data_IF_120451132514
#
_entry.id   IF_120451132514
#
_cell.length_a   1.000
_cell.length_b   1.000
_cell.length_c   1.000
_cell.angle_alpha   90.00
_cell.angle_beta   90.00
_cell.angle_gamma   90.00
#
_symmetry.space_group_name_H-M   'P 1'
#
loop_
_entity.id
_entity.type
_entity.pdbx_description
1 polymer ?
#
# COMPACT_ATOMS: atom_id res chain seq x y z
N UNK A 1 -27.95 -14.90 -23.07
CA UNK A 1 -28.57 -15.24 -21.54
C UNK A 1 -27.66 -14.90 -19.97
N UNK A 2 -28.19 -13.76 -19.09
CA UNK A 2 -27.65 -13.66 -18.11
C UNK A 2 -27.54 -14.42 -17.02
N UNK A 3 -26.66 -15.10 -16.42
CA UNK A 3 -27.02 -16.23 -15.03
C UNK A 3 -26.91 -14.67 -13.49
N UNK A 4 -28.43 -15.34 -13.15
CA UNK A 4 -28.57 -14.42 -11.75
C UNK A 4 -27.51 -14.77 -10.86
N UNK A 5 -27.21 -13.53 -10.78
CA UNK A 5 -26.02 -13.84 -9.34
C UNK A 5 -26.77 -13.94 -7.59
N UNK A 6 -27.31 -14.91 -7.28
CA UNK A 6 -27.60 -15.11 -6.50
C UNK A 6 -27.62 -14.46 -5.12
N UNK A 7 -28.58 -13.97 -4.14
CA UNK A 7 -28.36 -13.20 -2.85
C UNK A 7 -27.51 -13.98 -1.92
N UNK A 8 -27.55 -14.84 -2.00
CA UNK A 8 -26.22 -15.77 -1.47
C UNK A 8 -24.75 -16.13 -1.75
N UNK A 9 -24.58 -15.72 -3.06
CA UNK A 9 -23.47 -15.36 -3.52
C UNK A 9 -22.56 -14.21 -3.32
N UNK A 10 -23.27 -13.34 -2.65
CA UNK A 10 -22.84 -11.88 -2.47
C UNK A 10 -22.14 -12.01 -0.75
N UNK A 11 -22.59 -12.53 0.20
CA UNK A 11 -22.96 -12.60 1.50
C UNK A 11 -21.79 -13.56 1.59
N UNK A 12 -21.76 -14.57 0.66
CA UNK A 12 -20.15 -15.60 0.40
C UNK A 12 -19.00 -14.88 0.32
N UNK A 13 -19.35 -13.73 -0.43
CA UNK A 13 -17.78 -13.41 -0.59
C UNK A 13 -17.75 -12.26 0.45
N UNK A 14 -18.61 -12.18 1.44
CA UNK A 14 -18.05 -10.53 2.74
C UNK A 14 -17.17 -11.28 3.99
N UNK A 15 -17.65 -13.04 4.42
CA UNK A 15 -17.07 -13.58 5.68
C UNK A 15 -15.71 -13.99 5.67
N UNK A 16 -15.29 -14.34 3.87
CA UNK A 16 -13.88 -14.62 3.80
C UNK A 16 -12.92 -13.73 2.79
N UNK A 17 -13.23 -12.24 3.16
CA UNK A 17 -12.84 -10.95 2.80
C UNK A 17 -11.25 -11.27 2.22
N UNK A 18 -10.53 -12.22 1.81
CA UNK A 18 -9.26 -11.52 1.13
C UNK A 18 -9.62 -10.12 -0.16
N UNK A 19 -9.22 -9.85 -0.17
CA UNK A 19 -9.17 -8.41 -1.19
C UNK A 19 -8.28 -8.60 -2.10
N UNK A 20 -9.64 -8.30 -3.17
CA UNK A 20 -7.99 -8.93 -4.55
C UNK A 20 -7.47 -8.42 -4.91
N UNK A 21 -6.12 -9.53 -4.96
CA UNK A 21 -5.03 -8.83 -4.95
C UNK A 21 -4.94 -7.49 -6.26
N UNK A 22 -4.52 -6.47 -5.75
CA UNK A 22 -4.57 -5.20 -6.26
C UNK A 22 -3.71 -5.43 -7.79
N UNK A 23 -2.44 -6.49 -6.98
CA UNK A 23 -1.23 -6.50 -8.34
C UNK A 23 -1.48 -7.47 -8.80
N UNK A 24 -2.70 -8.41 -9.35
CA UNK A 24 -2.91 -9.78 -9.62
C UNK A 24 -3.74 -8.99 -11.24
N UNK A 25 -3.37 -10.19 -12.29
CA UNK A 25 -4.78 -10.04 -13.04
C UNK A 25 -6.24 -9.95 -12.63
N UNK A 26 -6.82 -8.62 -13.93
CA UNK A 26 -8.58 -9.08 -13.63
C UNK A 26 -9.13 -9.46 -13.95
N UNK A 27 -9.04 -10.89 -14.18
CA UNK A 27 -9.36 -12.47 -14.49
C UNK A 27 -8.95 -12.93 -13.55
N UNK A 28 -9.06 -13.99 -12.86
CA UNK A 28 -8.69 -15.33 -12.40
C UNK A 28 -8.22 -16.21 -13.50
N UNK A 29 -7.02 -16.35 -13.57
CA UNK A 29 -6.26 -17.21 -14.40
C UNK A 29 -6.32 -19.08 -13.70
N UNK A 30 -6.30 -20.07 -14.73
CA UNK A 30 -6.79 -20.91 -14.24
C UNK A 30 -5.43 -21.52 -13.47
N UNK A 31 -5.43 -22.23 -12.12
CA UNK A 31 -4.81 -22.73 -11.59
C UNK A 31 -3.62 -23.34 -11.91
N UNK A 32 -2.72 -23.20 -11.67
CA UNK A 32 -1.44 -23.91 -12.79
C UNK A 32 -1.44 -25.26 -12.31
N UNK A 33 -0.83 -26.03 -13.35
CA UNK A 33 -1.18 -27.84 -12.83
C UNK A 33 -0.58 -28.24 -12.31
N UNK A 34 -0.67 -29.09 -11.03
CA UNK A 34 0.46 -29.32 -10.21
C UNK A 34 0.27 -28.76 -9.01
N UNK A 35 -0.35 -27.88 -8.60
CA UNK A 35 0.11 -26.66 -7.56
C UNK A 35 -0.89 -26.60 -6.95
N UNK A 36 -1.27 -26.63 -5.59
CA UNK A 36 -2.60 -26.57 -4.76
C UNK A 36 -2.45 -24.96 -4.48
N UNK A 37 -3.21 -24.17 -5.02
CA UNK A 37 -3.00 -22.65 -4.83
C UNK A 37 -4.53 -22.70 -4.90
N UNK A 38 -5.08 -21.83 -3.66
CA UNK A 38 -6.16 -21.27 -4.03
C UNK A 38 -6.82 -20.63 -4.85
N UNK A 39 -8.41 -21.10 -5.44
CA UNK A 39 -8.79 -20.53 -6.58
C UNK A 39 -8.15 -19.19 -6.85
N UNK A 40 -7.38 -18.58 -7.94
CA UNK A 40 -7.59 -17.38 -8.29
C UNK A 40 -5.57 -16.68 -8.35
N UNK A 41 -5.27 -17.53 -7.11
CA UNK A 41 -3.74 -17.06 -7.11
C UNK A 41 -2.75 -17.64 -7.90
N UNK A 42 -1.77 -16.79 -8.28
CA UNK A 42 -0.86 -16.95 -9.75
C UNK A 42 0.48 -16.92 -9.39
N UNK A 43 1.10 -17.30 -9.22
CA UNK A 43 2.90 -17.56 -9.14
C UNK A 43 3.66 -16.71 -10.30
N UNK A 44 4.00 -15.30 -10.63
CA UNK A 44 4.24 -14.30 -11.45
C UNK A 44 5.72 -15.27 -12.45
N UNK A 45 5.98 -15.36 -13.32
CA UNK A 45 7.01 -15.93 -14.15
C UNK A 45 7.73 -15.61 -13.40
N UNK A 46 9.24 -16.62 -13.09
CA UNK A 46 10.27 -16.49 -12.22
C UNK A 46 11.52 -15.85 -13.32
N UNK A 47 11.30 -15.77 -14.69
CA UNK A 47 12.37 -15.04 -15.36
C UNK A 47 12.47 -13.57 -15.29
N UNK A 48 10.78 -12.68 -15.29
CA UNK A 48 10.70 -11.66 -14.81
C UNK A 48 12.04 -10.74 -13.67
N UNK A 49 12.14 -11.83 -12.54
CA UNK A 49 13.11 -11.30 -12.04
C UNK A 49 14.86 -11.59 -12.02
N UNK A 50 15.54 -10.42 -12.70
CA UNK A 50 16.60 -9.80 -13.40
C UNK A 50 17.22 -9.09 -11.74
N UNK A 51 18.80 -9.55 -11.69
CA UNK A 51 19.71 -9.15 -11.06
C UNK A 51 20.06 -7.53 -11.60
N UNK A 52 20.33 -7.54 -12.83
CA UNK A 52 20.57 -6.10 -13.56
C UNK A 52 19.33 -4.87 -13.09
N UNK A 53 17.98 -5.62 -12.83
CA UNK A 53 16.94 -4.16 -13.29
C UNK A 53 17.31 -3.48 -11.34
N UNK A 54 18.26 -4.28 -10.86
CA UNK A 54 18.32 -3.54 -8.96
C UNK A 54 19.98 -2.82 -8.83
N UNK A 55 19.56 -1.44 -8.81
CA UNK A 55 21.10 -0.95 -8.71
C UNK A 55 21.91 -1.50 -7.14
N UNK A 56 21.28 -2.36 -6.35
CA UNK A 56 21.63 -2.50 -5.00
C UNK A 56 22.40 -3.73 -5.44
N UNK A 57 21.70 -4.69 -5.79
CA UNK A 57 21.78 -6.00 -5.87
C UNK A 57 23.34 -6.12 -6.93
N UNK A 58 23.29 -4.94 -7.59
CA UNK A 58 24.70 -4.46 -8.52
C UNK A 58 26.22 -4.62 -8.07
N UNK A 59 25.80 -3.73 -6.79
CA UNK A 59 26.70 -3.45 -6.03
C UNK A 59 26.83 -4.54 -5.54
N UNK A 60 26.15 -5.57 -4.88
CA UNK A 60 26.56 -6.30 -3.70
C UNK A 60 27.35 -7.27 -4.88
N UNK A 61 26.91 -7.71 -5.89
CA UNK A 61 27.18 -8.65 -7.09
C UNK A 61 29.42 -8.26 -7.49
N UNK A 62 29.01 -6.75 -7.75
CA UNK A 62 30.77 -6.21 -7.93
C UNK A 62 31.64 -6.50 -6.56
N UNK A 63 30.76 -6.48 -5.35
CA UNK A 63 31.95 -6.57 -4.15
C UNK A 63 31.95 -7.82 -4.02
N UNK A 64 31.18 -8.95 -4.05
CA UNK A 64 31.41 -10.44 -3.94
C UNK A 64 32.20 -10.92 -5.34
N UNK A 65 32.10 -10.06 -6.51
CA UNK A 65 33.32 -10.95 -7.61
C UNK A 65 34.37 -10.01 -7.27
N UNK A 66 35.10 -8.88 -6.85
CA UNK A 66 36.12 -8.19 -6.02
C UNK A 66 36.55 -9.44 -5.31
N UNK A 67 36.33 -10.37 -4.57
CA UNK A 67 36.25 -11.20 -4.04
C UNK A 67 36.63 -12.44 -4.86
N UNK A 68 36.36 -12.42 -5.91
CA UNK A 68 36.41 -13.93 -6.43
C UNK A 68 35.13 -14.13 -6.35
N UNK A 69 33.98 -13.78 -5.45
CA UNK A 69 33.19 -15.13 -4.80
C UNK A 69 31.24 -14.91 -5.73
N UNK A 70 30.76 -15.26 -5.86
CA UNK A 70 29.51 -15.62 -6.78
C UNK A 70 28.55 -15.92 -5.93
N UNK A 71 27.85 -14.96 -5.47
CA UNK A 71 26.18 -15.89 -4.94
C UNK A 71 24.65 -16.29 -5.72
N UNK A 72 24.56 -17.36 -5.53
CA UNK A 72 23.51 -17.81 -6.49
C UNK A 72 22.03 -17.52 -6.13
N UNK A 73 21.92 -16.84 -4.88
CA UNK A 73 20.99 -16.52 -4.22
C UNK A 73 20.48 -14.91 -4.58
N UNK A 74 21.09 -14.49 -5.00
CA UNK A 74 21.00 -12.67 -5.31
C UNK A 74 19.81 -12.35 -6.65
N UNK A 75 19.60 -14.01 -7.38
CA UNK A 75 18.14 -13.58 -7.84
C UNK A 75 16.76 -13.59 -7.09
N UNK A 76 17.06 -14.46 -6.38
CA UNK A 76 15.79 -14.99 -4.81
C UNK A 76 15.59 -13.27 -4.40
N UNK A 77 16.72 -12.57 -4.13
CA UNK A 77 16.29 -10.78 -3.40
C UNK A 77 15.84 -10.44 -4.25
N UNK A 78 15.70 -10.42 -5.64
CA UNK A 78 15.13 -9.17 -6.67
C UNK A 78 13.64 -8.56 -6.41
N UNK A 79 12.80 -9.33 -5.82
CA UNK A 79 11.15 -9.50 -5.44
C UNK A 79 11.42 -8.10 -4.19
N UNK A 80 12.46 -8.53 -3.26
CA UNK A 80 12.27 -7.53 -2.04
C UNK A 80 12.71 -6.28 -2.12
N UNK A 81 13.82 -5.50 -3.46
CA UNK A 81 13.94 -4.83 -3.55
C UNK A 81 13.30 -3.93 -5.10
N UNK A 82 12.41 -4.70 -5.53
CA UNK A 82 11.65 -4.26 -6.85
C UNK A 82 10.84 -2.97 -6.10
N UNK A 83 11.50 -1.51 -7.00
CA UNK A 83 10.47 -0.60 -6.73
C UNK A 83 9.28 -0.06 -7.10
N UNK A 84 8.67 -1.20 -8.22
CA UNK A 84 7.43 -1.58 -8.71
C UNK A 84 6.66 -1.39 -7.15
N UNK A 85 7.26 -2.52 -6.57
CA UNK A 85 6.08 -2.96 -5.61
C UNK A 85 6.33 -2.71 -4.29
N UNK A 86 7.44 -1.96 -3.55
CA UNK A 86 7.78 -1.27 -2.29
C UNK A 86 7.54 0.14 -2.85
N UNK A 87 7.43 0.95 -3.94
CA UNK A 87 7.70 2.48 -3.97
C UNK A 87 8.82 2.70 -3.88
N UNK A 88 8.85 4.21 -3.28
CA UNK A 88 9.92 4.69 -3.18
C UNK A 88 10.26 5.15 -1.57
N UNK A 89 11.11 4.93 -1.04
CA UNK A 89 11.61 5.25 0.29
C UNK A 89 10.94 6.49 1.16
N UNK A 90 10.62 7.55 0.22
CA UNK A 90 10.01 8.76 0.72
C UNK A 90 8.17 8.65 0.35
N UNK A 91 7.78 8.04 -0.96
CA UNK A 91 6.38 7.55 -0.62
C UNK A 91 6.44 6.94 0.84
N UNK A 92 6.62 5.83 1.21
CA UNK A 92 7.01 5.39 2.09
C UNK A 92 6.35 6.06 3.57
N UNK A 93 7.28 6.83 3.96
CA UNK A 93 7.88 7.69 5.02
C UNK A 93 6.66 8.84 5.06
N UNK A 94 6.09 9.21 3.95
CA UNK A 94 4.76 10.10 3.69
C UNK A 94 3.91 9.07 4.32
N UNK A 95 3.21 8.18 3.70
CA UNK A 95 2.71 7.15 4.01
C UNK A 95 2.08 6.79 5.39
N UNK A 96 3.40 7.43 6.07
CA UNK A 96 3.63 7.24 7.61
C UNK A 96 3.03 8.28 8.53
N UNK A 97 3.43 9.53 7.46
CA UNK A 97 3.02 11.13 8.33
C UNK A 97 2.01 11.59 8.13
N UNK A 98 1.48 11.12 6.59
CA UNK A 98 0.46 12.21 6.15
C UNK A 98 -1.07 11.26 6.19
N UNK A 99 -1.28 10.14 6.89
CA UNK A 99 -2.87 10.12 7.56
C UNK A 99 -3.19 10.58 8.51
N UNK A 100 -4.33 11.60 8.42
CA UNK A 100 -4.44 12.09 9.57
C UNK A 100 -4.23 14.00 9.44
N UNK A 101 -3.35 14.30 8.66
CA UNK A 101 -3.13 15.80 8.74
C UNK A 101 -4.03 16.21 8.40
N UNK A 102 -4.96 15.72 7.26
CA UNK A 102 -5.99 16.38 6.76
C UNK A 102 -7.04 16.66 7.63
N UNK A 103 -7.55 15.20 8.75
CA UNK A 103 -8.53 15.48 9.78
C UNK A 103 -7.60 16.65 10.68
N UNK A 104 -7.18 16.56 11.11
CA UNK A 104 -6.23 17.39 12.21
C UNK A 104 -5.95 18.78 11.64
N UNK A 105 -6.19 18.98 10.41
CA UNK A 105 -6.31 20.37 9.90
C UNK A 105 -7.61 21.11 10.06
N UNK A 106 -8.56 19.93 9.49
CA UNK A 106 -9.93 20.68 10.05
C UNK A 106 -10.49 20.62 11.19
N UNK A 107 -10.14 19.78 12.17
CA UNK A 107 -10.79 19.96 13.43
C UNK A 107 -9.74 21.42 14.15
N UNK A 108 -8.73 21.34 13.62
CA UNK A 108 -7.36 22.91 13.94
C UNK A 108 -8.56 24.08 13.55
N UNK A 109 -8.72 24.00 12.70
CA UNK A 109 -10.21 25.17 11.81
C UNK A 109 -11.30 25.38 12.59
N UNK A 110 -11.82 24.23 12.77
CA UNK A 110 -13.33 24.06 13.98
C UNK A 110 -12.60 24.60 14.89
N UNK A 111 -11.71 24.79 15.98
CA UNK A 111 -11.16 24.65 17.32
C UNK A 111 -11.10 26.07 16.76
N UNK A 112 -10.40 26.80 15.95
CA UNK A 112 -10.37 28.57 15.68
C UNK A 112 -11.61 29.02 15.39
N UNK A 113 -12.26 29.02 14.89
CA UNK A 113 -13.83 29.20 14.21
C UNK A 113 -14.56 29.32 15.96
N UNK A 114 -14.48 28.05 16.92
CA UNK A 114 -15.46 28.52 17.89
C UNK A 114 -14.68 29.04 18.67
N UNK A 115 -13.45 29.47 18.96
CA UNK A 115 -12.61 30.43 19.53
C UNK A 115 -13.19 31.64 19.50
N UNK A 116 -13.33 31.85 17.79
CA UNK A 116 -13.54 33.28 17.40
C UNK A 116 -14.89 33.88 17.76
N UNK A 117 -15.71 32.89 17.44
CA UNK A 117 -17.26 33.08 17.80
C UNK A 117 -17.58 33.36 19.30
N UNK A 118 -17.45 32.49 19.99
CA UNK A 118 -17.71 32.23 21.44
C UNK A 118 -16.51 32.95 22.16
N UNK A 119 -15.61 33.33 22.06
CA UNK A 119 -14.57 34.58 22.96
C UNK A 119 -14.60 35.53 22.34
N UNK A 120 -15.37 35.99 21.66
CA UNK A 120 -15.25 37.35 21.12
C UNK A 120 -17.00 38.11 21.30
N UNK A 121 -17.53 37.12 21.42
CA UNK A 121 -19.27 37.36 22.02
C UNK A 121 -19.26 38.11 23.71
N UNK A 122 -18.43 37.01 24.37
CA UNK A 122 -18.01 36.74 25.51
C UNK A 122 -16.86 38.25 26.06
N UNK A 123 -16.44 39.11 25.35
CA UNK A 123 -15.17 40.65 25.32
C UNK A 123 -16.41 41.37 25.01
N UNK A 124 -17.59 41.30 24.67
CA UNK A 124 -18.11 42.51 23.96
C UNK A 124 -19.14 43.34 25.13
N UNK A 125 -19.79 41.96 25.93
CA UNK A 125 -20.67 41.83 26.57
C UNK A 125 -20.24 42.29 28.25
N UNK A 126 -18.94 42.94 28.56
CA UNK A 126 -18.70 43.28 29.94
C UNK A 126 -18.29 44.81 29.91
N UNK A 127 -18.45 45.81 28.74
CA UNK A 127 -17.62 47.07 28.93
C UNK A 127 -18.84 48.24 28.82
N UNK A 128 -20.29 48.01 29.68
CA UNK A 128 -21.37 49.13 29.72
C UNK A 128 -21.32 48.65 31.49
N UNK A 129 -21.16 49.20 32.56
CA UNK A 129 -21.62 49.71 33.47
C UNK A 129 -20.67 50.88 34.35
N UNK A 130 -20.99 51.97 33.71
CA UNK A 130 -20.91 53.32 34.24
C UNK A 130 -21.49 53.54 35.46
#
# INVERSE_FOLDING_TARGET
MGQATSRWDFLKRQEWGFPESTTGPKKPRPPTPGLHLPPGAHIPDYRQYKVESIPHLLEVQKKLAARGLKDPWLRNEVWRYDRKLHGTRLWRAWGLMAPGMLYGLAMFGVVVLCEETILKDKKDGHSEHH
#
